data_IF_816026176782
#
_entry.id   IF_816026176782
#
_cell.length_a   1.000
_cell.length_b   1.000
_cell.length_c   1.000
_cell.angle_alpha   90.00
_cell.angle_beta   90.00
_cell.angle_gamma   90.00
#
_symmetry.space_group_name_H-M   'P 1'
#
loop_
_entity.id
_entity.type
_entity.pdbx_description
1 polymer ?
#
# COMPACT_ATOMS: atom_id res chain seq x y z
N UNK A 1 1.39 -21.72 15.04
CA UNK A 1 1.87 -22.50 15.40
C UNK A 1 2.52 -21.48 16.14
N UNK A 2 3.31 -20.13 16.06
CA UNK A 2 4.32 -19.46 17.47
C UNK A 2 2.84 -18.79 18.58
N UNK A 3 2.16 -18.63 18.25
CA UNK A 3 0.70 -17.70 19.13
C UNK A 3 0.43 -19.21 19.90
N UNK A 4 0.31 -20.36 19.56
CA UNK A 4 0.23 -21.44 20.44
C UNK A 4 1.07 -22.30 21.31
N UNK A 5 2.09 -21.99 20.69
CA UNK A 5 3.84 -21.79 21.39
C UNK A 5 4.02 -21.18 22.75
N UNK A 6 3.40 -19.92 22.39
CA UNK A 6 3.33 -18.53 23.57
C UNK A 6 2.17 -18.88 24.75
N UNK A 7 1.52 -19.55 24.04
CA UNK A 7 0.09 -19.18 25.38
C UNK A 7 0.29 -20.86 26.26
N UNK A 8 1.02 -22.04 25.42
CA UNK A 8 1.63 -22.80 25.84
C UNK A 8 2.40 -22.84 27.03
N UNK A 9 3.52 -21.79 26.67
CA UNK A 9 4.66 -21.04 28.15
C UNK A 9 4.28 -20.43 28.81
N UNK A 10 2.76 -19.89 28.73
CA UNK A 10 2.19 -18.68 29.69
C UNK A 10 1.46 -19.72 29.95
N UNK A 11 0.10 -20.55 30.12
CA UNK A 11 0.22 -21.72 30.78
C UNK A 11 0.65 -22.34 31.86
N UNK A 12 1.93 -22.87 31.44
CA UNK A 12 3.31 -23.39 31.88
C UNK A 12 3.47 -22.95 33.19
N UNK A 13 4.21 -21.19 32.49
CA UNK A 13 3.86 -20.59 33.89
C UNK A 13 3.72 -20.10 34.76
N UNK A 14 2.34 -20.28 34.31
CA UNK A 14 1.20 -20.19 35.64
C UNK A 14 1.26 -20.99 36.25
N UNK A 15 1.30 -22.36 36.09
CA UNK A 15 1.12 -23.55 36.49
C UNK A 15 2.51 -23.64 37.48
N UNK A 16 3.63 -23.24 37.57
CA UNK A 16 4.91 -23.08 37.93
C UNK A 16 4.46 -22.77 39.01
N UNK A 17 3.87 -21.22 38.59
CA UNK A 17 4.26 -20.27 39.50
C UNK A 17 3.73 -20.09 41.03
N UNK A 18 2.26 -21.26 40.76
CA UNK A 18 1.49 -21.32 41.48
C UNK A 18 1.64 -22.64 42.61
N UNK A 19 2.71 -23.46 42.07
CA UNK A 19 3.61 -24.50 42.70
C UNK A 19 4.14 -23.94 44.25
N UNK A 20 4.16 -24.82 45.50
CA UNK A 20 5.00 -23.64 46.23
C UNK A 20 6.24 -24.58 46.21
N UNK A 21 6.46 -25.40 45.75
CA UNK A 21 8.00 -25.91 45.60
C UNK A 21 9.16 -25.48 44.77
N UNK A 22 8.59 -24.75 43.81
CA UNK A 22 9.45 -24.23 42.71
C UNK A 22 10.43 -22.70 43.06
N UNK A 23 11.63 -22.95 43.61
CA UNK A 23 12.73 -21.76 44.38
C UNK A 23 12.79 -20.69 43.68
N UNK A 24 12.83 -20.93 42.32
CA UNK A 24 13.38 -19.49 40.84
C UNK A 24 12.10 -18.46 40.67
N UNK A 25 11.23 -18.62 41.37
CA UNK A 25 9.82 -17.91 41.01
C UNK A 25 10.15 -16.33 40.53
N UNK A 26 10.95 -15.68 41.05
CA UNK A 26 10.65 -14.55 40.68
C UNK A 26 12.13 -14.53 39.06
N UNK A 27 13.20 -15.24 39.07
CA UNK A 27 13.24 -15.14 37.53
C UNK A 27 12.25 -16.00 36.53
N UNK A 28 11.63 -16.86 36.88
CA UNK A 28 10.30 -17.21 36.20
C UNK A 28 9.12 -16.24 35.81
N UNK A 29 8.51 -15.46 37.01
CA UNK A 29 7.66 -14.36 36.53
C UNK A 29 8.36 -13.41 35.70
N UNK A 30 9.95 -13.10 35.53
CA UNK A 30 10.56 -12.21 34.74
C UNK A 30 10.70 -12.37 32.87
N UNK A 31 10.91 -13.75 33.15
CA UNK A 31 10.85 -14.00 31.89
C UNK A 31 9.37 -14.12 31.31
N UNK A 32 8.33 -14.88 31.90
CA UNK A 32 7.24 -14.78 31.50
C UNK A 32 6.24 -13.19 31.32
N UNK A 33 6.47 -12.14 32.34
CA UNK A 33 6.85 -10.89 31.68
C UNK A 33 6.77 -10.36 30.64
N UNK A 34 8.37 -10.91 30.18
CA UNK A 34 9.24 -10.39 29.20
C UNK A 34 8.60 -11.13 27.52
N UNK A 35 7.55 -12.10 28.18
CA UNK A 35 7.02 -13.26 26.70
C UNK A 35 6.02 -12.23 26.40
N UNK A 36 5.41 -12.20 27.47
CA UNK A 36 4.07 -11.53 27.17
C UNK A 36 3.77 -10.21 26.82
N UNK A 37 5.37 -9.56 27.16
CA UNK A 37 5.48 -7.63 26.29
C UNK A 37 6.06 -7.76 24.74
N UNK A 38 6.70 -9.12 24.67
CA UNK A 38 7.65 -9.08 23.22
C UNK A 38 6.05 -10.14 22.38
N UNK A 39 5.05 -10.66 23.19
CA UNK A 39 4.04 -11.08 22.19
C UNK A 39 3.02 -9.52 21.93
N UNK A 40 2.99 -8.54 22.67
CA UNK A 40 2.11 -7.46 22.21
C UNK A 40 3.00 -6.76 21.50
N UNK A 41 4.30 -6.52 21.24
CA UNK A 41 4.92 -5.77 20.28
C UNK A 41 5.14 -6.55 19.33
N UNK A 42 5.09 -7.69 19.46
CA UNK A 42 5.24 -8.81 17.46
C UNK A 42 4.16 -8.48 17.23
N UNK A 43 2.59 -8.58 17.76
CA UNK A 43 1.17 -8.23 17.54
C UNK A 43 1.12 -6.63 16.70
N UNK A 44 1.39 -5.76 17.43
CA UNK A 44 1.68 -4.57 16.92
C UNK A 44 2.53 -3.87 15.92
N UNK A 45 3.38 -4.66 15.90
CA UNK A 45 3.89 -4.69 14.11
C UNK A 45 3.69 -5.24 13.14
N UNK A 46 3.15 -6.68 13.62
CA UNK A 46 2.47 -7.56 12.36
C UNK A 46 0.84 -6.46 12.01
N UNK A 47 0.39 -5.76 12.77
CA UNK A 47 -0.73 -5.11 12.24
C UNK A 47 -0.41 -3.69 12.00
N UNK A 48 0.74 -3.34 12.44
CA UNK A 48 1.35 -1.71 11.32
C UNK A 48 1.56 -2.50 10.19
N UNK A 49 2.49 -3.61 10.16
CA UNK A 49 3.07 -4.02 8.32
C UNK A 49 2.08 -4.76 7.47
N UNK A 50 0.70 -4.97 8.52
CA UNK A 50 -0.39 -5.72 7.61
C UNK A 50 -1.08 -4.06 7.00
N UNK A 51 -1.42 -2.98 7.43
CA UNK A 51 -1.32 -1.68 7.06
C UNK A 51 -1.05 -1.24 5.87
N UNK A 52 0.80 -0.91 6.15
CA UNK A 52 1.41 -0.97 5.33
C UNK A 52 1.03 -1.74 3.82
N UNK A 53 1.42 -3.02 4.03
CA UNK A 53 1.50 -3.47 2.77
C UNK A 53 -0.39 -3.79 2.06
N UNK A 54 -1.45 -3.13 2.75
CA UNK A 54 -2.54 -3.00 2.29
C UNK A 54 -2.57 -1.98 1.74
N UNK A 55 -1.75 -0.95 2.18
CA UNK A 55 -1.85 0.63 1.19
C UNK A 55 -0.95 0.68 -0.08
N UNK A 56 -0.16 -0.34 0.30
CA UNK A 56 1.30 -0.10 -1.12
C UNK A 56 0.24 -1.50 -2.29
N UNK A 57 -0.55 -2.29 -1.47
CA UNK A 57 -1.39 -2.75 -2.77
C UNK A 57 -2.36 -2.19 -3.64
N UNK A 58 -3.34 -1.12 -2.54
CA UNK A 58 -3.88 -0.67 -2.95
C UNK A 58 -3.53 0.51 -3.93
N UNK A 59 -2.21 1.18 -3.49
CA UNK A 59 -1.48 2.37 -4.46
C UNK A 59 -1.12 1.07 -5.76
N UNK A 60 -0.58 0.61 -5.87
CA UNK A 60 -0.16 -0.73 -7.38
C UNK A 60 -1.63 -1.02 -7.86
N UNK A 61 -2.25 -1.01 -7.29
CA UNK A 61 -3.88 -1.44 -8.31
C UNK A 61 -4.14 -0.22 -8.58
N UNK A 62 -4.27 0.66 -8.19
CA UNK A 62 -4.54 1.93 -8.84
C UNK A 62 -3.70 2.66 -9.67
N UNK A 63 -2.03 2.04 -9.29
CA UNK A 63 -1.46 2.88 -10.37
C UNK A 63 -1.47 2.08 -11.88
N UNK A 64 -2.14 0.86 -11.62
CA UNK A 64 -1.94 -0.31 -12.66
C UNK A 64 -3.34 0.41 -13.61
N UNK A 65 -4.14 1.19 -13.23
CA UNK A 65 -5.20 1.66 -14.09
C UNK A 65 -4.95 3.30 -14.62
N UNK A 66 -4.47 3.99 -13.92
CA UNK A 66 -4.22 4.79 -14.75
C UNK A 66 -4.17 5.24 -16.09
N UNK A 67 -5.08 5.91 -16.76
CA UNK A 67 -5.30 5.91 -18.02
C UNK A 67 -6.07 5.28 -18.83
N UNK A 68 -5.96 3.49 -18.23
CA UNK A 68 -6.62 3.26 -19.01
C UNK A 68 -7.93 2.24 -19.15
N UNK A 69 -8.59 2.91 -17.88
CA UNK A 69 -10.29 2.43 -18.00
C UNK A 69 -10.73 3.92 -19.09
N UNK A 70 -10.37 4.77 -18.83
CA UNK A 70 -10.79 6.10 -19.61
C UNK A 70 -10.72 5.65 -20.92
N UNK A 71 -9.47 5.93 -21.36
CA UNK A 71 -9.31 5.70 -22.94
C UNK A 71 -9.97 4.15 -23.61
N UNK A 72 -10.39 3.40 -22.91
CA UNK A 72 -11.04 2.29 -23.55
C UNK A 72 -13.08 3.09 -23.86
N UNK A 73 -13.72 4.21 -22.60
CA UNK A 73 -14.68 5.08 -22.71
C UNK A 73 -14.81 5.62 -23.50
N UNK A 74 -13.81 6.27 -24.56
CA UNK A 74 -13.62 7.05 -25.45
C UNK A 74 -13.89 5.79 -26.99
N UNK A 75 -13.11 5.34 -27.37
CA UNK A 75 -12.75 4.31 -28.43
C UNK A 75 -14.35 3.54 -28.12
N UNK A 76 -14.99 3.22 -27.08
CA UNK A 76 -15.84 2.92 -27.38
C UNK A 76 -17.15 3.56 -27.79
N UNK A 77 -16.86 4.98 -27.93
CA UNK A 77 -17.72 6.19 -28.25
C UNK A 77 -18.05 6.16 -30.00
N UNK A 78 -17.62 5.53 -30.86
CA UNK A 78 -17.69 5.45 -32.20
C UNK A 78 -19.13 6.11 -32.89
N UNK A 79 -18.68 7.24 -33.70
CA UNK A 79 -19.70 7.92 -34.51
C UNK A 79 -19.91 9.16 -33.49
N UNK A 80 -19.48 9.62 -33.08
CA UNK A 80 -19.22 11.25 -32.63
C UNK A 80 -18.90 12.51 -33.29
N UNK A 81 -19.44 13.77 -33.26
CA UNK A 81 -19.60 14.33 -34.63
C UNK A 81 -18.16 15.29 -33.69
N UNK A 82 -17.01 15.68 -34.39
CA UNK A 82 -15.84 16.23 -34.09
C UNK A 82 -16.16 17.18 -32.90
N UNK A 83 -17.12 18.17 -32.71
CA UNK A 83 -16.98 19.16 -30.96
C UNK A 83 -17.05 18.25 -29.88
N UNK A 84 -17.85 17.39 -30.07
CA UNK A 84 -18.23 16.43 -29.33
C UNK A 84 -16.82 15.77 -28.87
N UNK A 85 -16.18 14.88 -29.74
CA UNK A 85 -14.62 14.28 -29.28
C UNK A 85 -14.11 15.01 -28.85
N UNK A 86 -13.78 16.13 -29.24
CA UNK A 86 -13.29 17.24 -28.92
C UNK A 86 -12.75 17.56 -27.08
N UNK A 87 -14.61 17.68 -26.96
CA UNK A 87 -14.82 17.93 -25.40
C UNK A 87 -14.48 16.38 -24.60
N UNK A 88 -15.02 15.60 -25.36
CA UNK A 88 -14.57 13.96 -24.46
C UNK A 88 -13.07 13.70 -24.24
N UNK A 89 -12.67 14.42 -25.32
CA UNK A 89 -10.44 14.64 -25.13
C UNK A 89 -10.37 15.69 -23.98
N UNK A 90 -11.10 16.78 -23.84
CA UNK A 90 -10.52 17.47 -22.59
C UNK A 90 -10.92 17.22 -21.14
N UNK A 91 -12.01 16.32 -21.50
CA UNK A 91 -12.14 15.82 -20.25
C UNK A 91 -11.76 14.67 -19.82
N UNK A 92 -11.49 13.57 -20.63
CA UNK A 92 -10.43 12.52 -20.27
C UNK A 92 -8.70 13.17 -19.57
N UNK A 93 -8.56 14.13 -20.43
CA UNK A 93 -7.32 14.54 -19.87
C UNK A 93 -7.05 15.24 -18.59
N UNK A 94 -8.21 16.31 -18.09
CA UNK A 94 -8.09 16.48 -16.96
C UNK A 94 -8.82 14.97 -15.95
N UNK A 95 -9.58 14.24 -16.20
CA UNK A 95 -9.55 12.91 -15.42
C UNK A 95 -8.67 12.21 -15.48
N UNK A 96 -7.43 12.23 -16.42
CA UNK A 96 -5.95 11.16 -15.90
C UNK A 96 -5.26 12.21 -15.34
N UNK A 97 -4.84 13.45 -15.50
CA UNK A 97 -4.43 14.57 -14.39
C UNK A 97 -4.89 14.50 -12.97
N UNK A 98 -6.21 14.15 -12.48
CA UNK A 98 -6.50 13.96 -11.49
C UNK A 98 -5.99 12.57 -10.81
N UNK A 99 -6.89 11.78 -11.32
CA UNK A 99 -6.26 10.34 -10.84
C UNK A 99 -4.80 10.33 -10.76
N UNK A 100 -4.03 10.83 -12.05
CA UNK A 100 -2.34 10.98 -11.81
C UNK A 100 -2.09 11.13 -10.60
N UNK A 101 -2.52 12.83 -10.27
CA UNK A 101 -2.20 13.53 -8.93
C UNK A 101 -2.65 12.57 -8.06
N UNK A 102 -3.77 11.82 -7.53
CA UNK A 102 -3.91 10.87 -6.69
C UNK A 102 -3.02 9.90 -6.43
N UNK A 103 -2.80 9.13 -7.73
CA UNK A 103 -2.22 7.86 -6.67
C UNK A 103 -0.50 8.54 -7.03
N UNK A 104 -0.13 9.28 -7.69
CA UNK A 104 1.30 9.87 -7.06
C UNK A 104 1.41 10.60 -5.51
N UNK A 105 0.24 11.04 -5.06
CA UNK A 105 0.43 11.40 -3.61
C UNK A 105 0.59 10.39 -3.00
N UNK A 106 -0.54 9.55 -3.34
CA UNK A 106 -0.41 8.07 -2.31
C UNK A 106 0.76 7.46 -2.04
N UNK A 107 1.76 7.34 -3.48
CA UNK A 107 3.14 6.48 -3.55
C UNK A 107 4.05 7.62 -3.12
N UNK A 108 3.88 8.91 -2.78
CA UNK A 108 4.53 9.81 -2.11
C UNK A 108 4.58 9.92 -0.17
N UNK A 109 2.92 9.54 -0.07
CA UNK A 109 2.86 9.38 1.42
C UNK A 109 3.17 7.95 1.37
N UNK A 110 3.41 6.81 0.87
CA UNK A 110 3.99 5.76 1.23
C UNK A 110 5.72 5.79 1.13
N UNK A 111 6.40 6.77 0.12
CA UNK A 111 7.81 6.87 0.79
C UNK A 111 8.20 7.45 2.24
N UNK A 112 6.68 8.90 2.42
CA UNK A 112 7.50 9.44 3.71
C UNK A 112 7.08 8.39 4.98
N UNK A 113 6.66 7.11 5.21
CA UNK A 113 5.93 6.13 5.76
C UNK A 113 7.23 5.13 5.80
N UNK A 114 8.06 5.01 4.80
CA UNK A 114 8.87 3.99 4.97
C UNK A 114 11.13 4.43 5.91
N UNK A 115 10.93 3.62 5.86
CA UNK A 115 12.30 3.63 6.60
C UNK A 115 13.57 4.26 5.31
N UNK A 116 14.70 5.23 5.80
CA UNK A 116 14.79 5.24 4.75
C UNK A 116 16.18 4.30 4.38
N UNK A 117 15.96 2.89 4.70
CA UNK A 117 16.65 1.46 4.36
C UNK A 117 15.87 0.19 3.12
N UNK A 118 14.66 0.79 3.52
CA UNK A 118 13.65 -0.47 3.18
C UNK A 118 13.50 -0.60 1.53
N UNK A 119 13.62 -1.59 0.99
CA UNK A 119 14.11 -2.09 -0.33
C UNK A 119 12.65 -1.88 -1.08
N UNK A 120 11.74 -1.79 -0.57
CA UNK A 120 10.56 -1.37 -1.18
C UNK A 120 9.93 0.09 -1.61
N UNK A 121 10.20 0.55 -1.13
CA UNK A 121 10.55 2.37 -1.79
C UNK A 121 11.12 2.64 -2.78
N UNK A 122 12.41 1.97 -3.66
CA UNK A 122 13.01 1.79 -5.07
C UNK A 122 11.83 1.63 -5.49
N UNK A 123 10.70 0.28 -5.25
CA UNK A 123 9.54 0.03 -6.17
C UNK A 123 8.30 0.64 -6.23
N UNK A 124 8.10 1.64 -5.12
CA UNK A 124 7.35 2.56 -5.53
C UNK A 124 7.81 3.81 -5.95
N UNK A 125 9.01 4.54 -6.39
CA UNK A 125 9.36 5.55 -6.79
C UNK A 125 8.86 4.87 -8.14
N UNK A 126 9.93 3.87 -8.52
CA UNK A 126 9.75 3.20 -9.96
C UNK A 126 8.25 2.95 -10.47
N UNK A 127 7.31 2.91 -9.95
CA UNK A 127 6.18 2.94 -10.41
C UNK A 127 5.77 4.77 -10.37
N UNK A 128 5.81 5.23 -9.55
CA UNK A 128 5.94 6.60 -9.51
C UNK A 128 6.25 7.12 -11.26
N UNK A 129 7.30 6.80 -11.09
CA UNK A 129 8.35 7.24 -12.63
C UNK A 129 7.00 6.65 -13.78
N UNK A 130 6.62 5.54 -13.48
CA UNK A 130 6.49 5.11 -14.65
C UNK A 130 5.05 5.63 -15.03
N UNK A 131 4.33 6.25 -14.14
CA UNK A 131 3.19 6.45 -13.69
C UNK A 131 2.88 8.12 -14.95
N UNK A 132 3.90 8.53 -14.32
CA UNK A 132 4.08 10.21 -15.26
C UNK A 132 4.64 9.72 -16.40
N UNK A 133 5.31 9.36 -16.99
CA UNK A 133 6.14 8.50 -18.31
C UNK A 133 5.00 8.16 -19.11
N UNK A 134 3.62 7.36 -18.80
CA UNK A 134 2.58 6.97 -19.09
C UNK A 134 1.63 7.76 -19.52
N UNK A 135 1.73 8.72 -18.39
CA UNK A 135 0.67 10.01 -18.66
C UNK A 135 0.89 11.12 -19.38
N UNK A 136 2.57 11.44 -19.58
CA UNK A 136 2.75 12.45 -20.88
C UNK A 136 2.81 11.40 -22.43
N UNK A 137 3.10 10.51 -22.14
CA UNK A 137 2.79 9.93 -23.25
C UNK A 137 1.08 9.71 -24.08
N UNK A 138 0.74 9.21 -22.71
CA UNK A 138 -1.06 9.49 -23.27
C UNK A 138 -1.43 11.17 -23.56
N UNK A 139 -1.04 11.97 -23.12
CA UNK A 139 -1.22 13.30 -23.55
C UNK A 139 -1.10 13.91 -24.47
N UNK A 140 0.20 13.00 -25.12
CA UNK A 140 1.07 13.38 -26.45
C UNK A 140 0.24 12.65 -27.45
N UNK A 141 -0.26 11.61 -27.30
CA UNK A 141 -1.19 10.98 -28.18
C UNK A 141 -2.75 11.57 -28.09
N UNK A 142 -2.98 12.39 -28.10
CA UNK A 142 -4.24 13.46 -27.84
C UNK A 142 -3.55 14.32 -29.26
N UNK A 143 -4.57 14.27 -30.23
CA UNK A 143 -4.26 15.11 -31.40
C UNK A 143 -3.77 16.20 -31.33
N UNK A 144 -3.14 16.87 -31.56
CA UNK A 144 -2.36 18.38 -31.25
C UNK A 144 -2.98 19.28 -32.43
N UNK A 145 -3.99 20.06 -31.75
CA UNK A 145 -5.44 20.76 -31.67
C UNK A 145 -4.77 22.30 -33.35
N UNK A 146 -3.20 22.10 -33.39
CA UNK A 146 -2.83 22.93 -34.51
C UNK A 146 -2.83 22.83 -35.60
N UNK A 147 -3.02 21.56 -36.04
CA UNK A 147 -3.56 21.22 -37.82
C UNK A 147 -4.74 20.66 -38.00
N UNK A 148 -5.88 20.55 -37.45
CA UNK A 148 -7.14 20.61 -38.21
C UNK A 148 -7.84 21.57 -38.21
#
# INVERSE_FOLDING_TARGET
>A
EWNSTVEQLEAEALKILLSDDYTEKEHLKSSYQKICLLREEVCFRMEERKALLQEANDFFRTAGKVGIENYLKIFNSEGLHLPILLMKYEELQERIKGCTATTLQKGQTLVNKADSHSSWVTGIQKMMEYIKKKVDQLIMQCPDYKEL
#
